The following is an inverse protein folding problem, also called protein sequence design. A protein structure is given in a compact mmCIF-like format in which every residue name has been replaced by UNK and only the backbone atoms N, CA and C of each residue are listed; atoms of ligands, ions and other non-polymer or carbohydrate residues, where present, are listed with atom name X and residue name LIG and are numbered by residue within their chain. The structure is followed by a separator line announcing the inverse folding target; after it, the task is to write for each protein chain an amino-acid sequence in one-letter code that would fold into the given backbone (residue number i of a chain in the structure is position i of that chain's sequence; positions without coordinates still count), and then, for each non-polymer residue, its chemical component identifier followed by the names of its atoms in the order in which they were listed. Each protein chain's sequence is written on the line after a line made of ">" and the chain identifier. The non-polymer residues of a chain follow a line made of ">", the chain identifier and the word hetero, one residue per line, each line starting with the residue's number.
data_IF_085270514931
#
_entry.id   IF_085270514931
#
_cell.length_a   1.000
_cell.length_b   1.000
_cell.length_c   1.000
_cell.angle_alpha   90.00
_cell.angle_beta   90.00
_cell.angle_gamma   90.00
#
_symmetry.space_group_name_H-M   'P 1'
#
loop_
_entity.id
_entity.type
_entity.pdbx_description
1 polymer ?
#
# COMPACT_ATOMS: atom_id res chain seq x y z
N UNK A 1 7.84 5.29 31.20
CA UNK A 1 8.11 7.04 30.44
C UNK A 1 6.90 6.95 29.68
N UNK A 2 6.67 8.60 29.29
CA UNK A 2 5.96 8.67 28.06
C UNK A 2 6.65 9.06 26.55
N UNK A 3 6.23 8.49 25.60
CA UNK A 3 6.74 8.82 24.30
C UNK A 3 6.56 9.63 23.92
N UNK A 4 7.69 10.03 23.10
CA UNK A 4 7.31 11.44 22.45
C UNK A 4 7.59 11.38 20.81
N UNK A 5 6.57 11.99 20.12
CA UNK A 5 6.62 11.69 18.75
C UNK A 5 7.09 13.13 17.78
N UNK A 6 8.22 12.87 17.23
CA UNK A 6 8.94 13.86 16.51
C UNK A 6 8.31 13.64 14.61
N UNK A 7 7.51 14.63 14.14
CA UNK A 7 7.11 14.65 13.05
C UNK A 7 7.87 15.14 12.24
N UNK A 8 8.43 14.84 10.48
CA UNK A 8 8.99 15.44 9.97
C UNK A 8 8.55 15.10 8.22
N UNK A 9 8.13 15.76 8.12
CA UNK A 9 7.42 15.63 6.48
C UNK A 9 8.50 15.65 4.91
N UNK A 10 8.41 14.51 4.84
CA UNK A 10 9.17 14.41 3.75
C UNK A 10 8.92 14.85 2.18
N UNK A 11 7.81 15.95 1.96
CA UNK A 11 7.16 16.22 1.14
C UNK A 11 6.98 15.51 -0.51
N UNK A 12 7.03 14.24 -0.13
CA UNK A 12 6.97 13.15 -1.21
C UNK A 12 8.08 12.90 -2.26
N UNK A 13 8.94 13.96 -1.70
CA UNK A 13 10.16 13.64 -2.59
C UNK A 13 11.31 12.83 -1.90
N UNK A 14 12.17 12.21 -2.80
CA UNK A 14 13.04 11.06 -2.67
C UNK A 14 14.54 11.89 -1.87
N UNK A 15 14.68 13.00 -2.13
CA UNK A 15 15.83 13.68 -1.32
C UNK A 15 15.11 14.07 -0.26
N UNK A 16 14.06 14.39 -0.11
CA UNK A 16 13.83 14.94 1.62
C UNK A 16 13.14 13.80 2.26
N UNK A 17 12.83 12.77 1.91
CA UNK A 17 12.81 11.48 2.80
C UNK A 17 14.16 11.18 3.17
N UNK A 18 14.88 11.00 2.21
CA UNK A 18 16.64 10.71 3.07
C UNK A 18 16.76 11.72 4.05
N UNK A 19 16.64 13.53 3.51
CA UNK A 19 17.39 14.44 4.60
C UNK A 19 16.23 14.17 5.50
N UNK A 20 14.66 13.79 5.79
CA UNK A 20 14.20 13.39 6.69
C UNK A 20 14.46 12.32 8.08
N UNK A 21 14.46 11.13 7.31
CA UNK A 21 15.35 10.09 8.43
C UNK A 21 16.84 10.74 8.93
N UNK A 22 17.48 11.82 7.73
CA UNK A 22 18.80 11.79 8.07
C UNK A 22 18.90 12.53 9.28
N UNK A 23 17.42 13.49 9.51
CA UNK A 23 17.51 14.34 10.93
C UNK A 23 16.95 13.73 11.75
N UNK A 24 15.94 12.78 11.65
CA UNK A 24 15.46 12.05 12.56
C UNK A 24 16.46 11.40 13.26
N UNK A 25 17.38 10.94 12.76
CA UNK A 25 18.31 9.83 13.10
C UNK A 25 19.84 10.74 13.93
N UNK A 26 19.92 12.41 13.21
CA UNK A 26 21.37 12.54 13.84
C UNK A 26 21.26 13.61 15.08
N UNK A 27 19.81 14.50 14.31
CA UNK A 27 19.33 15.66 15.34
C UNK A 27 18.53 15.19 16.57
N UNK A 28 17.32 14.44 15.90
CA UNK A 28 16.56 14.04 16.50
C UNK A 28 16.41 12.47 17.89
N UNK A 29 17.99 12.17 17.64
CA UNK A 29 18.18 10.76 18.09
C UNK A 29 17.25 9.88 18.44
N UNK A 30 16.04 9.62 17.97
CA UNK A 30 14.95 8.84 17.46
C UNK A 30 15.30 7.79 18.01
N UNK A 31 14.51 7.00 18.78
CA UNK A 31 15.07 5.57 18.98
C UNK A 31 14.12 4.67 17.77
N UNK A 32 12.78 5.14 17.27
CA UNK A 32 12.82 4.06 16.07
C UNK A 32 11.98 5.18 15.04
N UNK A 33 11.63 5.16 13.78
CA UNK A 33 10.99 5.75 12.90
C UNK A 33 9.57 4.75 12.61
N UNK A 34 8.69 5.97 12.24
CA UNK A 34 7.50 5.03 11.76
C UNK A 34 7.41 5.78 10.09
N UNK A 35 7.50 4.99 9.03
CA UNK A 35 7.64 5.83 7.63
C UNK A 35 8.38 4.79 7.12
N UNK A 36 8.29 5.10 5.52
CA UNK A 36 7.18 6.31 5.01
C UNK A 36 6.19 5.40 4.19
N UNK A 37 5.21 5.91 3.55
CA UNK A 37 4.37 5.99 2.96
C UNK A 37 5.61 6.02 1.45
N UNK A 38 5.07 4.94 0.56
CA UNK A 38 5.41 4.97 -0.59
C UNK A 38 7.09 4.27 -0.88
N UNK A 39 7.02 3.11 -1.64
CA UNK A 39 8.09 2.56 -2.07
C UNK A 39 9.78 3.21 -2.30
N UNK A 40 9.02 4.03 -2.92
CA UNK A 40 10.31 5.02 -3.49
C UNK A 40 11.43 5.72 -2.68
N UNK A 41 10.17 6.45 -1.76
CA UNK A 41 10.49 7.09 -0.40
C UNK A 41 11.14 6.32 0.88
N UNK A 42 10.58 5.17 0.78
CA UNK A 42 11.01 3.97 2.05
C UNK A 42 12.51 3.73 1.55
N UNK A 43 12.90 3.42 0.12
CA UNK A 43 13.91 2.75 -0.34
C UNK A 43 15.22 3.95 -0.31
N UNK A 44 14.65 5.27 -0.14
CA UNK A 44 16.00 6.07 -0.32
C UNK A 44 16.19 6.88 1.24
N UNK A 45 15.15 7.10 2.28
CA UNK A 45 15.30 6.94 3.54
C UNK A 45 16.07 5.48 4.65
N UNK A 46 15.30 4.50 3.66
CA UNK A 46 15.94 3.81 4.44
C UNK A 46 17.59 2.99 4.35
N UNK A 47 18.03 3.57 3.45
CA UNK A 47 19.68 3.86 3.01
C UNK A 47 19.69 4.45 4.39
N UNK A 48 19.54 5.33 4.60
CA UNK A 48 20.22 6.56 6.13
C UNK A 48 19.77 5.63 7.17
N UNK A 49 18.64 5.25 7.83
CA UNK A 49 18.65 4.16 8.45
C UNK A 49 19.22 3.46 8.95
N UNK A 50 19.36 2.35 7.78
CA UNK A 50 20.67 1.41 8.07
C UNK A 50 21.77 1.83 8.12
N UNK A 51 22.44 2.80 7.83
CA UNK A 51 23.64 3.13 8.22
C UNK A 51 23.51 3.88 9.88
N UNK A 52 22.31 4.49 9.72
CA UNK A 52 22.59 5.08 11.23
C UNK A 52 22.24 3.56 12.29
N UNK A 53 21.76 2.92 11.99
CA UNK A 53 21.19 1.71 13.21
C UNK A 53 20.01 1.71 13.28
N UNK A 54 19.31 2.40 13.28
CA UNK A 54 18.01 2.65 13.21
C UNK A 54 16.81 1.92 12.95
N UNK A 55 15.33 1.44 14.05
CA UNK A 55 15.22 0.31 12.94
C UNK A 55 13.53 1.31 12.58
N UNK A 56 12.92 1.76 11.81
CA UNK A 56 12.03 1.72 10.97
C UNK A 56 10.97 0.53 10.55
N UNK A 57 9.67 1.01 10.88
CA UNK A 57 8.72 0.00 10.39
C UNK A 57 8.20 0.60 9.06
N UNK A 58 8.10 0.68 7.79
CA UNK A 58 7.22 1.30 6.71
C UNK A 58 5.97 0.53 7.01
N UNK A 59 5.10 2.06 6.87
CA UNK A 59 3.37 1.76 6.82
C UNK A 59 3.04 1.30 5.73
N UNK A 60 3.16 1.19 4.74
CA UNK A 60 2.81 1.19 2.81
C UNK A 60 3.81 1.28 2.22
N UNK A 61 4.81 0.25 2.05
CA UNK A 61 5.75 0.56 1.49
C UNK A 61 6.31 -0.87 0.55
N UNK A 62 5.29 -0.71 -0.21
CA UNK A 62 4.94 -2.73 -0.65
C UNK A 62 6.13 -3.45 -1.40
N UNK A 63 7.01 -2.89 -2.14
CA UNK A 63 8.11 -3.04 -3.35
C UNK A 63 9.12 -3.89 -2.36
N UNK A 64 9.56 -5.29 -2.91
CA UNK A 64 10.19 -6.07 -2.27
C UNK A 64 11.65 -5.27 -1.45
N UNK A 65 12.45 -4.85 -2.31
CA UNK A 65 13.32 -3.88 -2.46
C UNK A 65 13.21 -2.51 -1.30
N UNK A 66 12.46 -2.59 -0.44
CA UNK A 66 11.86 -1.79 0.65
C UNK A 66 13.10 -2.66 1.82
N UNK A 67 12.50 -3.71 2.58
CA UNK A 67 13.45 -4.44 3.31
C UNK A 67 14.68 -5.42 2.86
N UNK A 68 14.64 -5.37 1.01
CA UNK A 68 15.39 -6.89 1.40
C UNK A 68 17.04 -6.37 1.31
N UNK A 69 17.81 -7.60 2.02
CA UNK A 69 19.35 -7.20 2.38
C UNK A 69 19.49 -6.19 3.78
N UNK A 70 18.40 -5.58 4.31
CA UNK A 70 18.21 -4.37 5.48
C UNK A 70 18.11 -5.24 7.27
N UNK A 71 18.71 -4.54 8.11
CA UNK A 71 18.59 -5.41 9.46
C UNK A 71 17.96 -4.27 9.89
N UNK A 72 17.98 -3.21 9.75
CA UNK A 72 17.16 -2.22 10.10
C UNK A 72 15.50 -1.62 9.64
N UNK A 73 15.58 -2.29 8.35
CA UNK A 73 13.94 -2.29 7.77
C UNK A 73 12.79 -3.14 8.09
N UNK A 74 11.72 -2.42 8.37
CA UNK A 74 10.46 -3.55 8.97
C UNK A 74 9.48 -2.90 8.13
N UNK A 75 8.23 -3.63 7.60
CA UNK A 75 7.32 -3.24 7.70
C UNK A 75 5.83 -4.06 7.97
N UNK A 76 4.70 -3.21 7.88
CA UNK A 76 3.73 -3.09 8.71
C UNK A 76 2.75 -3.53 7.34
N UNK A 77 3.09 -4.02 6.28
CA UNK A 77 2.48 -4.49 5.23
C UNK A 77 2.59 -5.41 4.08
N UNK A 78 1.90 -6.08 3.68
CA UNK A 78 1.94 -7.16 2.52
C UNK A 78 3.33 -6.65 1.40
N UNK A 79 3.95 -7.23 0.67
CA UNK A 79 4.65 -7.23 -0.17
C UNK A 79 4.23 -7.36 -1.41
N UNK A 80 4.34 -6.43 -2.75
CA UNK A 80 3.84 -6.39 -4.11
C UNK A 80 4.23 -7.88 -5.08
N UNK A 81 5.16 -8.47 -4.76
CA UNK A 81 4.80 -10.24 -5.19
C UNK A 81 3.41 -11.05 -4.85
N UNK A 82 2.78 -10.69 -3.60
CA UNK A 82 1.56 -11.43 -2.79
C UNK A 82 0.66 -10.96 -3.71
N UNK A 83 0.64 -9.19 -3.21
CA UNK A 83 -0.29 -8.36 -4.09
C UNK A 83 -0.75 -8.75 -5.61
N UNK A 84 0.67 -8.49 -6.17
CA UNK A 84 0.07 -8.48 -7.47
C UNK A 84 -0.41 -10.03 -8.09
N UNK A 85 -0.04 -10.93 -7.78
CA UNK A 85 -0.38 -12.10 -7.58
C UNK A 85 -1.83 -12.51 -6.87
N UNK A 86 -2.48 -11.54 -5.89
CA UNK A 86 -3.88 -11.51 -5.63
C UNK A 86 -4.82 -10.74 -6.97
N UNK A 87 -4.39 -9.92 -7.03
CA UNK A 87 -4.75 -8.95 -8.02
C UNK A 87 -5.37 -9.95 -9.40
N UNK A 88 -3.99 -10.35 -10.06
CA UNK A 88 -4.23 -11.46 -11.09
C UNK A 88 -5.24 -12.74 -10.90
N UNK A 89 -5.12 -13.38 -9.65
CA UNK A 89 -6.35 -13.87 -9.30
C UNK A 89 -7.70 -13.89 -9.29
N UNK A 90 -7.86 -12.65 -8.50
CA UNK A 90 -9.12 -12.15 -8.72
C UNK A 90 -9.85 -11.88 -10.23
N UNK A 91 -8.85 -11.13 -10.69
CA UNK A 91 -8.79 -10.63 -11.86
C UNK A 91 -9.94 -12.10 -12.94
N UNK A 92 -9.05 -12.36 -13.36
CA UNK A 92 -8.79 -13.96 -14.17
C UNK A 92 -9.64 -15.19 -13.41
N UNK A 93 -10.03 -15.65 -12.34
CA UNK A 93 -10.89 -16.40 -11.74
C UNK A 93 -11.93 -16.29 -10.97
N UNK A 94 -11.98 -15.22 -10.24
CA UNK A 94 -12.90 -14.71 -9.67
C UNK A 94 -14.19 -13.69 -10.37
N UNK A 95 -13.36 -12.98 -12.00
CA UNK A 95 -14.24 -12.19 -12.33
C UNK A 95 -14.33 -12.79 -13.41
N UNK A 96 -13.47 -13.97 -13.65
CA UNK A 96 -13.40 -14.67 -15.12
C UNK A 96 -13.07 -14.05 -16.65
N UNK A 97 -12.44 -12.61 -16.06
CA UNK A 97 -11.92 -11.70 -17.09
C UNK A 97 -10.56 -12.44 -17.78
N UNK A 98 -10.19 -13.11 -18.93
CA UNK A 98 -9.06 -13.40 -20.14
C UNK A 98 -8.54 -13.12 -20.71
N UNK A 99 -8.57 -11.17 -20.67
CA UNK A 99 -7.71 -10.50 -21.34
C UNK A 99 -7.40 -9.14 -20.77
N UNK A 100 -6.25 -8.71 -20.20
CA UNK A 100 -5.82 -7.92 -19.07
C UNK A 100 -5.27 -6.72 -19.94
N UNK A 101 -5.04 -5.58 -19.53
CA UNK A 101 -3.74 -4.75 -19.74
C UNK A 101 -3.42 -4.03 -18.77
N UNK A 102 -2.24 -3.38 -18.90
CA UNK A 102 -1.78 -2.71 -17.71
C UNK A 102 -1.37 -1.45 -18.20
N UNK A 103 -1.47 -0.53 -17.31
CA UNK A 103 -0.86 1.26 -16.91
C UNK A 103 -0.11 1.35 -16.08
N UNK A 104 1.02 1.56 -16.20
CA UNK A 104 2.32 1.91 -15.07
C UNK A 104 3.01 2.96 -15.63
N UNK A 105 3.09 3.39 -14.75
CA UNK A 105 4.09 4.79 -14.07
C UNK A 105 5.18 4.47 -14.08
N UNK A 106 5.50 4.92 -15.24
CA UNK A 106 7.47 4.07 -14.93
C UNK A 106 8.57 5.31 -14.42
N UNK A 107 8.08 6.53 -13.34
CA UNK A 107 8.99 6.79 -12.88
C UNK A 107 8.91 6.49 -11.03
N UNK A 108 7.94 5.63 -11.03
CA UNK A 108 8.04 5.18 -9.76
C UNK A 108 8.05 3.70 -9.67
N UNK A 109 9.12 3.25 -8.30
CA UNK A 109 9.54 1.61 -8.17
C UNK A 109 8.45 0.95 -8.26
N UNK A 110 7.48 1.68 -7.07
CA UNK A 110 6.13 0.78 -6.32
C UNK A 110 5.44 0.39 -7.73
N UNK A 111 5.06 0.73 -8.23
CA UNK A 111 3.93 1.01 -10.04
C UNK A 111 4.96 0.09 -10.59
N UNK A 112 5.97 0.29 -11.50
CA UNK A 112 6.83 -0.61 -12.11
C UNK A 112 6.77 -2.21 -11.44
N UNK A 113 7.02 -2.06 -10.12
CA UNK A 113 7.36 -3.42 -9.51
C UNK A 113 5.91 -4.09 -9.59
N UNK A 114 5.16 -3.93 -8.91
CA UNK A 114 3.74 -4.41 -8.77
C UNK A 114 3.25 -5.18 -10.14
N UNK A 115 3.16 -3.80 -11.12
CA UNK A 115 2.62 -4.35 -12.77
C UNK A 115 3.25 -5.62 -13.02
N UNK A 116 4.84 -5.81 -13.18
CA UNK A 116 5.67 -6.76 -12.97
C UNK A 116 5.08 -7.68 -13.06
N UNK A 117 5.03 -7.83 -11.16
CA UNK A 117 4.44 -8.84 -10.32
C UNK A 117 3.09 -9.40 -11.05
N UNK A 118 2.21 -8.26 -11.27
CA UNK A 118 0.42 -8.12 -11.41
C UNK A 118 0.72 -9.31 -13.39
N UNK A 119 1.80 -8.86 -14.14
CA UNK A 119 1.86 -9.76 -15.10
C UNK A 119 2.45 -10.60 -15.57
N UNK A 120 3.61 -11.44 -14.11
CA UNK A 120 3.73 -12.61 -14.69
C UNK A 120 2.92 -13.73 -13.96
N UNK A 121 1.87 -13.57 -12.55
CA UNK A 121 1.29 -13.94 -12.33
C UNK A 121 -0.06 -14.37 -13.40
N UNK A 122 -0.27 -13.20 -14.20
CA UNK A 122 -1.60 -13.19 -14.77
C UNK A 122 -1.45 -14.31 -15.96
N UNK A 123 -0.06 -14.03 -16.29
CA UNK A 123 0.52 -15.41 -17.61
C UNK A 123 0.34 -16.55 -16.76
N UNK A 124 0.74 -16.60 -15.60
CA UNK A 124 1.28 -18.12 -15.03
C UNK A 124 -0.17 -18.61 -14.83
N UNK A 125 -1.14 -18.17 -14.96
CA UNK A 125 -2.86 -18.80 -14.35
C UNK A 125 -3.49 -18.81 -15.91
N UNK A 126 -2.69 -18.32 -16.99
CA UNK A 126 -3.64 -18.92 -18.63
C UNK A 126 -3.99 -17.43 -19.02
N UNK A 127 -3.73 -16.06 -18.29
CA UNK A 127 -4.34 -14.25 -18.91
C UNK A 127 -3.35 -13.89 -19.74
N UNK A 128 -4.43 -13.76 -20.66
CA UNK A 128 -3.73 -13.08 -22.02
C UNK A 128 -3.50 -11.48 -21.78
N UNK A 129 -2.31 -10.96 -21.47
CA UNK A 129 -1.95 -9.65 -22.10
C UNK A 129 -2.23 -8.78 -23.44
N UNK A 130 -2.87 -7.91 -23.56
CA UNK A 130 -2.96 -7.34 -24.91
C UNK A 130 -2.88 -5.69 -24.96
N UNK A 131 -2.34 -5.47 -23.82
CA UNK A 131 -1.17 -4.17 -23.77
C UNK A 131 -0.75 -3.74 -22.72
N UNK A 132 0.50 -3.10 -22.86
CA UNK A 132 1.57 -2.66 -21.49
C UNK A 132 1.55 -1.21 -21.87
N UNK A 133 0.82 -0.19 -21.48
CA UNK A 133 1.01 1.21 -21.76
C UNK A 133 1.71 1.87 -20.32
N UNK A 134 2.47 3.03 -20.76
CA UNK A 134 3.19 3.69 -20.03
C UNK A 134 3.18 5.20 -19.60
N UNK A 135 2.95 5.27 -18.24
CA UNK A 135 3.28 7.51 -18.37
C UNK A 135 4.44 7.47 -17.33
N UNK A 136 4.14 8.97 -17.00
CA UNK A 136 5.52 9.56 -15.84
C UNK A 136 4.40 9.80 -14.87
N UNK A 137 5.00 9.89 -13.32
CA UNK A 137 4.53 10.52 -12.34
C UNK A 137 4.29 12.07 -12.66
N UNK A 138 3.07 12.49 -12.61
CA UNK A 138 2.57 14.44 -12.48
C UNK A 138 2.09 14.20 -14.06
N UNK A 139 1.80 13.34 -14.92
CA UNK A 139 0.99 13.53 -16.13
C UNK A 139 -0.33 13.66 -15.89
N UNK A 140 -0.89 14.61 -16.77
CA UNK A 140 -2.19 14.81 -16.30
C UNK A 140 -2.83 14.95 -17.41
N UNK A 141 -2.45 14.11 -18.73
CA UNK A 141 -3.18 13.79 -19.98
C UNK A 141 -2.57 12.01 -20.57
N UNK A 142 -3.74 11.27 -20.33
CA UNK A 142 -3.82 9.79 -20.59
C UNK A 142 -4.30 9.50 -21.95
N UNK A 143 -4.77 10.97 -22.77
CA UNK A 143 -5.54 9.99 -23.61
C UNK A 143 -4.90 9.45 -25.09
N UNK A 144 -3.64 9.48 -25.35
CA UNK A 144 -2.95 8.13 -26.27
C UNK A 144 -3.40 7.29 -25.53
N UNK A 145 -2.64 6.67 -24.01
CA UNK A 145 -2.35 5.40 -23.73
C UNK A 145 -3.65 4.99 -23.27
N UNK A 146 -5.10 5.94 -23.33
CA UNK A 146 -6.38 5.25 -23.02
C UNK A 146 -7.23 4.52 -24.54
N UNK A 147 -6.75 5.66 -25.57
CA UNK A 147 -7.15 4.97 -26.68
C UNK A 147 -6.30 4.08 -27.23
N UNK A 148 -5.23 3.72 -27.36
CA UNK A 148 -4.92 2.83 -27.61
C UNK A 148 -5.40 1.53 -26.49
N UNK A 149 -5.87 1.24 -25.33
CA UNK A 149 -6.19 0.68 -24.65
C UNK A 149 -7.70 0.47 -24.71
N UNK A 150 -8.44 0.94 -25.32
CA UNK A 150 -9.34 0.95 -25.55
C UNK A 150 -9.45 -0.16 -27.07
N UNK A 151 -8.37 0.39 -27.97
CA UNK A 151 -8.23 -0.40 -29.39
C UNK A 151 -8.66 -2.20 -29.28
N UNK A 152 -7.64 -1.98 -27.70
CA UNK A 152 -7.03 -3.89 -27.42
C UNK A 152 -8.54 -4.50 -26.96
N UNK A 153 -9.23 -3.60 -26.52
CA UNK A 153 -10.00 -4.20 -25.38
C UNK A 153 -10.48 -5.18 -24.61
N UNK A 154 -9.12 -4.81 -23.94
CA UNK A 154 -9.25 -5.82 -22.35
C UNK A 154 -10.76 -6.32 -21.38
N UNK A 155 -10.33 -7.35 -21.04
CA UNK A 155 -11.81 -7.07 -19.81
C UNK A 155 -11.20 -6.22 -18.89
N UNK A 156 -10.43 -6.28 -18.47
CA UNK A 156 -10.07 -5.14 -17.40
C UNK A 156 -8.60 -4.66 -17.60
N UNK A 157 -7.90 -3.49 -16.70
CA UNK A 157 -7.09 -2.97 -17.32
C UNK A 157 -6.25 -2.52 -15.37
N UNK A 158 -5.13 -3.11 -15.26
CA UNK A 158 -4.44 -2.98 -14.25
C UNK A 158 -3.97 -1.36 -13.98
N UNK A 159 -4.04 -0.72 -13.06
CA UNK A 159 -3.01 0.25 -12.88
C UNK A 159 -3.11 0.53 -12.02
N UNK A 160 -1.33 0.59 -10.96
CA UNK A 160 -0.87 0.36 -9.77
C UNK A 160 -0.63 1.63 -9.92
N UNK A 161 -1.37 2.59 -9.49
CA UNK A 161 -1.13 4.33 -9.93
C UNK A 161 -0.95 4.44 -8.20
N UNK A 162 -0.61 5.94 -7.89
CA UNK A 162 -1.08 6.40 -6.81
C UNK A 162 -2.73 7.48 -6.90
N UNK A 163 -3.59 7.86 -6.25
CA UNK A 163 -4.46 8.01 -6.39
C UNK A 163 -4.46 9.68 -7.01
N UNK A 164 -3.96 10.63 -6.94
CA UNK A 164 -3.93 11.76 -7.79
C UNK A 164 -3.98 11.05 -9.20
N UNK A 165 -3.34 10.89 -9.93
CA UNK A 165 -2.98 9.83 -11.67
C UNK A 165 -4.27 9.39 -11.72
N UNK A 166 -4.32 8.07 -10.91
CA UNK A 166 -5.21 7.21 -10.86
C UNK A 166 -6.77 7.64 -11.00
N UNK A 167 -7.23 8.82 -10.28
CA UNK A 167 -8.44 9.16 -10.41
C UNK A 167 -8.61 10.16 -11.48
N UNK A 168 -7.78 10.91 -12.15
CA UNK A 168 -7.68 11.33 -13.51
C UNK A 168 -7.72 10.48 -14.58
N UNK A 169 -7.49 9.52 -14.40
CA UNK A 169 -7.12 8.21 -14.97
C UNK A 169 -8.53 7.72 -15.82
N UNK A 170 -8.48 7.65 -14.46
CA UNK A 170 -10.55 7.19 -14.26
C UNK A 170 -11.36 7.69 -15.13
N UNK A 171 -11.56 9.27 -14.93
CA UNK A 171 -12.38 10.33 -15.59
C UNK A 171 -12.03 10.02 -17.06
N UNK A 172 -10.88 10.41 -17.46
CA UNK A 172 -10.69 10.32 -18.87
C UNK A 172 -10.72 8.79 -19.84
N UNK A 173 -10.33 8.23 -19.06
CA UNK A 173 -11.21 6.88 -19.46
C UNK A 173 -12.46 6.53 -19.67
N UNK A 174 -13.55 7.26 -18.77
CA UNK A 174 -15.05 7.48 -19.07
C UNK A 174 -15.22 8.01 -19.81
N UNK A 175 -14.46 9.62 -19.81
CA UNK A 175 -15.11 10.50 -21.01
C UNK A 175 -14.83 9.94 -22.40
N UNK A 176 -13.41 9.18 -22.66
CA UNK A 176 -13.04 8.57 -24.22
C UNK A 176 -14.04 7.01 -24.40
N UNK A 177 -15.27 6.86 -23.35
CA UNK A 177 -15.71 5.93 -22.99
C UNK A 177 -15.71 4.63 -23.23
N UNK A 178 -14.32 3.92 -22.34
CA UNK A 178 -14.07 2.87 -21.97
C UNK A 178 -14.95 2.19 -21.24
N UNK A 179 -15.07 0.89 -21.74
CA UNK A 179 -16.23 -0.21 -20.61
C UNK A 179 -15.28 -1.21 -19.95
N UNK A 180 -14.07 -1.10 -20.34
CA UNK A 180 -13.40 -2.27 -19.45
C UNK A 180 -13.30 -1.79 -17.91
N UNK A 181 -13.25 -3.15 -17.07
CA UNK A 181 -13.08 -2.17 -15.50
C UNK A 181 -11.42 -1.95 -15.08
N UNK A 182 -11.15 -1.00 -14.61
CA UNK A 182 -9.77 -0.34 -13.91
C UNK A 182 -9.78 -0.91 -12.51
N UNK A 183 -8.74 -1.72 -12.33
CA UNK A 183 -8.13 -1.92 -11.40
C UNK A 183 -7.13 -1.71 -10.79
N UNK A 184 -6.90 -0.53 -9.63
CA UNK A 184 -5.58 -0.37 -8.84
C UNK A 184 -5.43 -1.10 -7.98
N UNK A 185 -4.25 -0.58 -7.26
CA UNK A 185 -3.60 -1.39 -5.80
C UNK A 185 -3.91 -0.62 -4.52
N UNK A 186 -3.08 -0.68 -3.85
CA UNK A 186 -3.39 -0.05 -2.02
C UNK A 186 -3.21 1.16 -2.07
N UNK A 187 -2.11 1.87 -2.83
CA UNK A 187 -2.10 2.95 -3.35
C UNK A 187 -3.17 3.95 -3.43
N UNK A 188 -4.34 3.01 -4.52
CA UNK A 188 -6.01 3.88 -4.48
C UNK A 188 -6.41 4.36 -3.18
N UNK A 189 -6.48 3.26 -2.56
CA UNK A 189 -6.71 3.82 -1.30
C UNK A 189 -7.09 5.00 -0.04
N UNK A 190 -7.39 5.71 -1.25
CA UNK A 190 -7.66 6.98 -0.55
C UNK A 190 -8.89 7.41 -0.81
N UNK A 191 -9.81 8.73 0.02
CA UNK A 191 -10.84 9.06 0.12
C UNK A 191 -11.02 10.14 -1.20
N UNK A 192 -9.58 10.85 -1.17
CA UNK A 192 -10.33 11.86 -2.09
C UNK A 192 -10.09 10.74 -3.92
N UNK A 193 -9.59 9.79 -3.76
CA UNK A 193 -9.97 8.95 -4.85
C UNK A 193 -10.84 8.90 -5.78
N UNK A 194 -12.09 9.07 -5.05
CA UNK A 194 -13.50 9.10 -5.37
C UNK A 194 -13.91 10.28 -5.32
N UNK A 195 -13.57 11.03 -4.76
CA UNK A 195 -13.76 12.72 -4.82
C UNK A 195 -13.37 13.45 -5.85
N UNK A 196 -12.00 12.95 -6.59
CA UNK A 196 -11.74 13.43 -7.73
C UNK A 196 -12.72 12.94 -8.92
N UNK A 197 -12.65 11.71 -8.96
CA UNK A 197 -13.16 10.54 -10.39
C UNK A 197 -14.50 10.91 -10.12
N UNK A 198 -15.19 11.01 -9.34
CA UNK A 198 -16.59 11.10 -8.93
C UNK A 198 -17.29 9.76 -10.04
N UNK A 199 -18.45 9.86 -10.62
CA UNK A 199 -19.01 9.17 -11.22
C UNK A 199 -18.16 8.07 -12.04
N UNK A 200 -16.89 8.56 -12.23
CA UNK A 200 -15.76 7.53 -13.17
C UNK A 200 -15.37 6.44 -12.15
N UNK A 201 -15.39 6.83 -10.84
CA UNK A 201 -15.07 5.37 -10.18
C UNK A 201 -16.01 4.55 -10.10
N UNK A 202 -17.30 4.44 -10.80
CA UNK A 202 -18.31 3.66 -10.70
C UNK A 202 -18.05 1.51 -10.98
N UNK A 203 -17.37 0.92 -10.70
CA UNK A 203 -16.88 -0.28 -10.88
C UNK A 203 -15.40 -0.63 -10.73
N UNK A 204 -14.80 0.93 -10.55
CA UNK A 204 -13.48 0.63 -9.89
C UNK A 204 -13.12 -0.47 -8.69
N UNK A 205 -12.48 -1.17 -9.26
CA UNK A 205 -11.54 -2.55 -7.98
C UNK A 205 -10.76 -1.71 -7.70
N UNK A 206 -10.02 -2.30 -6.05
CA UNK A 206 -8.65 -2.27 -5.96
C UNK A 206 -8.62 -3.30 -4.98
N UNK A 207 -6.85 -3.80 -4.85
CA UNK A 207 -6.22 -4.47 -3.50
C UNK A 207 -6.47 -4.05 -2.72
N UNK A 208 -6.34 -3.96 -1.31
CA UNK A 208 -6.57 -3.09 -0.71
C UNK A 208 -6.08 -4.05 1.08
N UNK A 209 -5.50 -3.24 2.14
CA UNK A 209 -4.77 -3.95 3.56
C UNK A 209 -6.57 -4.09 4.08
N UNK A 210 -6.36 -5.44 4.78
CA UNK A 210 -7.18 -6.07 5.62
C UNK A 210 -7.80 -4.96 6.68
N UNK A 211 -8.49 -3.34 6.00
CA UNK A 211 -8.75 -3.04 7.34
C UNK A 211 -9.93 -1.64 6.65
N UNK A 212 -11.28 -1.99 7.02
CA UNK A 212 -12.37 -1.01 6.04
C UNK A 212 -13.56 -0.79 7.10
N UNK A 213 -14.45 0.33 7.04
CA UNK A 213 -15.32 0.50 7.85
C UNK A 213 -16.55 -0.44 7.11
N UNK A 214 -16.93 -0.77 6.04
CA UNK A 214 -17.76 -1.38 5.48
C UNK A 214 -17.17 -2.98 5.69
N UNK A 215 -15.76 -3.67 6.44
CA UNK A 215 -16.15 -4.70 6.71
C UNK A 215 -17.00 -5.46 7.53
N UNK A 216 -17.66 -6.42 7.67
CA UNK A 216 -18.72 -7.48 8.04
C UNK A 216 -17.72 -7.41 9.48
N UNK A 217 -16.94 -8.29 9.15
CA UNK A 217 -15.89 -9.18 10.77
C UNK A 217 -14.84 -8.42 10.75
N UNK A 218 -14.99 -7.30 11.43
CA UNK A 218 -13.70 -6.27 11.76
C UNK A 218 -13.27 -6.96 13.34
N UNK A 219 -12.08 -7.44 13.23
CA UNK A 219 -11.09 -8.12 14.43
C UNK A 219 -11.79 -7.27 15.98
N UNK A 220 -11.32 -7.96 16.79
CA UNK A 220 -11.62 -7.23 17.81
C UNK A 220 -10.24 -5.64 18.08
N UNK A 221 -9.23 -5.57 17.67
CA UNK A 221 -8.42 -4.80 17.47
C UNK A 221 -8.49 -3.86 16.90
N UNK A 222 -9.28 -3.87 15.50
CA UNK A 222 -9.98 -2.66 14.31
C UNK A 222 -10.99 -1.92 15.24
N UNK A 223 -12.16 -2.72 15.70
CA UNK A 223 -12.98 -2.29 16.57
C UNK A 223 -12.48 -1.56 17.60
N UNK A 224 -11.99 -1.72 18.02
CA UNK A 224 -11.06 -1.12 19.19
C UNK A 224 -10.24 0.59 18.84
N UNK A 225 -9.72 0.15 17.85
CA UNK A 225 -9.01 1.62 17.27
C UNK A 225 -10.02 2.15 16.54
N UNK A 226 -10.82 1.56 15.75
CA UNK A 226 -12.06 2.52 15.49
C UNK A 226 -12.94 3.32 16.34
N UNK A 227 -13.58 2.62 17.48
CA UNK A 227 -13.67 3.21 18.55
C UNK A 227 -13.19 4.68 19.43
N UNK A 228 -11.92 3.84 19.67
CA UNK A 228 -10.72 5.15 19.92
C UNK A 228 -10.43 6.48 19.20
N UNK A 229 -10.87 6.02 17.84
CA UNK A 229 -10.35 6.95 16.51
C UNK A 229 -11.58 8.12 16.50
N UNK A 230 -12.54 7.57 16.68
CA UNK A 230 -13.51 7.99 16.72
C UNK A 230 -14.16 8.91 17.42
N UNK A 231 -13.65 8.57 18.81
CA UNK A 231 -13.71 9.33 20.24
C UNK A 231 -12.79 10.35 19.87
N UNK A 232 -11.47 10.19 19.21
CA UNK A 232 -10.60 11.57 19.68
C UNK A 232 -11.04 12.33 18.04
N UNK A 233 -11.24 11.81 17.12
CA UNK A 233 -11.54 12.40 15.69
C UNK A 233 -13.38 12.43 15.55
N UNK A 234 -14.12 12.64 16.33
CA UNK A 234 -15.47 12.58 15.92
C UNK A 234 -16.29 13.11 14.37
N UNK A 235 -15.19 14.15 13.78
CA UNK A 235 -15.82 14.34 12.17
C UNK A 235 -15.24 13.70 10.89
N UNK A 236 -14.34 12.52 11.57
CA UNK A 236 -13.84 11.63 10.51
C UNK A 236 -13.58 10.60 10.94
N UNK A 237 -13.66 9.84 10.00
CA UNK A 237 -13.65 8.29 9.54
C UNK A 237 -12.15 8.49 9.86
N UNK A 238 -11.93 6.79 10.09
CA UNK A 238 -10.28 6.49 10.01
C UNK A 238 -10.01 5.70 8.85
N UNK A 239 -8.93 5.78 8.13
CA UNK A 239 -8.85 5.38 6.78
C UNK A 239 -7.83 3.99 6.97
N UNK A 240 -7.48 3.38 5.96
CA UNK A 240 -6.07 2.61 6.34
C UNK A 240 -4.95 3.03 6.44
N UNK A 241 -4.61 4.26 5.97
CA UNK A 241 -3.40 4.83 6.31
C UNK A 241 -3.07 5.12 7.83
N UNK A 242 -4.34 5.66 8.67
CA UNK A 242 -4.07 5.60 10.10
C UNK A 242 -4.16 4.56 10.70
N UNK A 243 -4.62 3.31 10.36
CA UNK A 243 -4.79 2.22 10.62
C UNK A 243 -3.22 1.38 10.76
N UNK A 244 -2.77 1.76 9.46
CA UNK A 244 -0.96 1.14 9.16
C UNK A 244 -0.19 1.43 10.20
N UNK A 245 -0.37 3.47 10.33
CA UNK A 245 0.24 3.74 10.94
C UNK A 245 0.36 3.38 13.05
N UNK A 246 -1.17 3.35 13.46
CA UNK A 246 -0.97 2.78 14.43
C UNK A 246 -0.56 1.47 14.86
N UNK A 247 -0.63 0.74 13.79
CA UNK A 247 0.04 -0.80 13.31
C UNK A 247 1.52 -0.68 13.94
N UNK A 248 1.93 0.81 13.15
CA UNK A 248 3.65 0.32 13.29
C UNK A 248 4.01 0.81 14.49
N UNK A 249 3.36 1.84 15.28
CA UNK A 249 3.36 1.86 16.72
C UNK A 249 3.23 1.49 17.75
N UNK A 250 2.27 0.17 17.87
CA UNK A 250 1.68 -0.39 18.27
C UNK A 250 2.77 -2.12 18.41
N UNK A 251 3.38 -2.23 17.07
CA UNK A 251 4.60 -2.95 16.77
C UNK A 251 5.82 -2.76 17.29
N UNK A 252 6.35 -1.31 17.57
CA UNK A 252 7.61 -0.58 18.71
C UNK A 252 7.35 -0.87 19.81
N UNK A 253 6.00 -0.50 20.14
CA UNK A 253 5.70 -0.57 21.89
C UNK A 253 5.90 -1.89 22.31
N UNK A 254 5.29 -2.87 21.36
CA UNK A 254 4.98 -4.32 22.16
C UNK A 254 6.99 -4.95 21.79
N UNK A 255 7.70 -4.32 20.69
CA UNK A 255 8.88 -4.94 20.71
C UNK A 255 9.72 -4.16 21.84
N UNK A 256 9.40 -3.05 22.28
CA UNK A 256 10.15 -2.51 23.24
C UNK A 256 9.69 -2.68 24.61
N UNK A 257 8.66 -3.63 25.15
CA UNK A 257 8.20 -4.06 26.19
C UNK A 257 9.21 -5.29 26.30
N UNK A 258 9.14 -5.78 25.16
CA UNK A 258 10.05 -7.61 25.06
C UNK A 258 11.61 -7.56 25.18
N UNK A 259 11.70 -6.49 24.54
CA UNK A 259 13.11 -5.94 24.68
C UNK A 259 13.65 -4.95 26.15
N UNK A 260 12.73 -4.85 26.94
CA UNK A 260 12.70 -4.50 28.55
C UNK A 260 13.36 -3.13 28.32
N UNK A 261 14.15 -2.50 27.06
CA UNK A 261 15.11 -1.18 27.52
C UNK A 261 14.85 -0.08 25.83
N UNK A 262 15.12 0.94 26.30
CA UNK A 262 15.07 1.91 25.34
C UNK A 262 16.36 2.09 24.73
N UNK A 263 16.23 1.02 23.90
CA UNK A 263 17.74 0.86 22.76
C UNK A 263 17.68 0.82 21.69
N UNK A 264 18.24 0.94 20.77
CA UNK A 264 17.79 0.74 19.04
C UNK A 264 18.66 -0.21 18.65
N UNK A 265 19.35 -1.46 18.92
CA UNK A 265 19.41 -2.76 18.80
C UNK A 265 18.89 -3.94 19.37
N UNK A 266 18.75 -3.15 20.31
CA UNK A 266 17.79 -4.28 21.32
C UNK A 266 16.13 -4.45 21.16
N UNK A 267 15.74 -3.14 20.41
CA UNK A 267 13.93 -2.75 19.79
C UNK A 267 14.46 -3.51 18.13
N UNK A 268 15.46 -3.17 17.37
CA UNK A 268 15.15 -4.20 16.08
C UNK A 268 15.53 -5.63 16.50
N UNK A 269 16.06 -6.29 17.60
CA UNK A 269 15.91 -7.83 17.58
C UNK A 269 14.80 -8.18 17.86
N UNK A 270 13.80 -7.39 18.96
CA UNK A 270 12.80 -7.86 19.31
C UNK A 270 11.77 -7.54 18.02
N UNK A 271 12.11 -6.66 17.34
CA UNK A 271 10.95 -6.25 16.41
C UNK A 271 11.13 -7.68 14.98
N UNK A 272 12.48 -7.92 14.83
CA UNK A 272 12.95 -9.13 14.25
C UNK A 272 11.88 -10.19 14.76
N UNK A 273 11.66 -10.64 15.68
CA UNK A 273 11.04 -11.78 16.31
C UNK A 273 9.54 -11.14 16.75
N UNK A 274 8.76 -10.46 15.50
CA UNK A 274 7.37 -10.41 15.70
C UNK A 274 6.74 -11.08 15.27
N UNK A 275 5.99 -12.02 16.42
CA UNK A 275 4.51 -13.31 15.89
C UNK A 275 3.74 -13.36 16.65
N UNK A 276 2.90 -13.12 15.62
CA UNK A 276 1.51 -13.28 16.65
C UNK A 276 0.86 -12.14 17.40
N UNK A 277 1.50 -11.47 16.86
CA UNK A 277 0.76 -9.82 17.80
C UNK A 277 -0.43 -9.46 16.84
N UNK A 278 -1.42 -9.27 17.53
CA UNK A 278 -2.62 -8.92 17.38
C UNK A 278 -2.98 -7.32 16.98
N UNK A 279 -3.47 -7.19 15.65
CA UNK A 279 -3.31 -5.52 15.11
C UNK A 279 -5.06 -5.60 14.73
N UNK A 280 -4.89 -3.96 14.20
CA UNK A 280 -5.96 -4.13 13.36
C UNK A 280 -6.01 -4.82 11.96
N UNK A 281 -5.02 -4.50 11.70
CA UNK A 281 -4.98 -5.38 10.29
C UNK A 281 -5.02 -6.68 10.52
N UNK A 282 -5.16 -7.49 11.17
CA UNK A 282 -4.85 -8.94 11.56
C UNK A 282 -3.25 -9.37 12.33
N UNK A 283 -3.54 -10.43 12.28
CA UNK A 283 -2.17 -10.91 13.25
C UNK A 283 -1.13 -10.89 12.73
N UNK A 284 -0.32 -9.65 13.01
CA UNK A 284 1.13 -9.63 12.74
C UNK A 284 2.12 -10.49 12.97
N UNK A 285 2.96 -11.15 11.74
CA UNK A 285 3.97 -11.87 12.14
C UNK A 285 4.94 -11.32 10.96
N UNK A 286 5.86 -11.08 11.28
CA UNK A 286 6.94 -10.94 10.44
C UNK A 286 8.35 -12.17 9.87
N UNK A 287 8.42 -12.22 8.75
CA UNK A 287 9.34 -13.58 8.04
C UNK A 287 10.53 -12.71 8.11
N UNK A 288 11.48 -13.76 7.80
CA UNK A 288 13.11 -13.29 7.75
C UNK A 288 13.66 -12.70 7.05
N UNK A 289 12.86 -11.74 5.69
CA UNK A 289 13.00 -10.40 5.33
C UNK A 289 12.59 -9.25 5.81
N UNK A 290 11.58 -9.16 7.37
CA UNK A 290 11.14 -8.52 7.98
C UNK A 290 9.67 -7.99 6.79
N UNK A 291 9.41 -8.68 6.61
CA UNK A 291 7.97 -8.51 5.68
C UNK A 291 6.55 -9.12 6.20
N UNK A 292 5.57 -8.12 6.64
CA UNK A 292 4.60 -8.67 7.45
C UNK A 292 4.02 -9.94 6.32
N UNK A 293 3.46 -10.76 6.77
CA UNK A 293 2.51 -11.76 6.49
C UNK A 293 0.96 -11.36 6.83
N UNK A 294 0.22 -10.85 6.51
CA UNK A 294 -1.14 -10.18 6.11
C UNK A 294 -1.77 -10.23 4.74
N UNK A 295 -3.35 -10.64 4.53
CA UNK A 295 -3.77 -10.98 3.37
C UNK A 295 -3.85 -9.77 2.95
N UNK A 296 -4.73 -10.07 1.51
CA UNK A 296 -4.78 -9.17 0.52
C UNK A 296 -6.52 -8.80 0.21
N UNK A 297 -6.48 -7.63 1.01
CA UNK A 297 -8.24 -7.47 0.43
C UNK A 297 -8.72 -7.14 -0.95
N UNK A 298 -9.79 -7.22 -1.04
CA UNK A 298 -10.33 -6.36 -2.34
C UNK A 298 -11.76 -5.39 -2.03
N UNK A 299 -11.55 -4.62 -2.49
CA UNK A 299 -12.08 -2.96 -2.49
C UNK A 299 -12.91 -2.69 -3.92
N UNK A 300 -14.34 -2.60 -3.86
CA UNK A 300 -15.00 -2.23 -5.08
C UNK A 300 -15.72 -0.74 -4.76
N UNK A 301 -16.10 -0.24 -5.78
CA UNK A 301 -16.75 1.40 -5.62
C UNK A 301 -18.21 0.69 -6.69
N UNK A 302 -19.38 0.47 -5.55
CA UNK A 302 -21.00 0.79 -6.87
C UNK A 302 -21.69 1.59 -5.92
N UNK A 303 -22.49 1.77 -6.89
CA UNK A 303 -23.46 2.78 -6.29
C UNK A 303 -23.14 3.80 -5.66
N UNK A 304 -22.06 4.72 -5.92
CA UNK A 304 -21.12 5.83 -5.40
C UNK A 304 -20.94 5.11 -4.03
N UNK A 305 -20.85 3.74 -3.24
CA UNK A 305 -20.25 3.31 -1.91
C UNK A 305 -18.96 2.72 -2.39
N UNK A 306 -17.79 2.65 -1.92
CA UNK A 306 -16.85 1.75 -1.31
C UNK A 306 -18.01 0.73 -0.26
N UNK A 307 -16.96 -0.57 -0.95
CA UNK A 307 -17.96 -2.02 -0.49
C UNK A 307 -16.17 -2.86 -0.12
N UNK A 308 -15.96 -3.54 0.77
CA UNK A 308 -15.10 -4.26 0.87
C UNK A 308 -15.47 -5.78 0.76
N UNK A 309 -15.25 -6.22 -0.08
CA UNK A 309 -15.40 -7.92 -0.79
C UNK A 309 -14.94 -8.94 0.10
N UNK A 310 -13.99 -8.76 0.87
CA UNK A 310 -13.44 -9.80 1.32
C UNK A 310 -11.65 -9.83 1.03
N UNK A 311 -11.01 -10.89 1.44
CA UNK A 311 -9.84 -11.65 1.18
C UNK A 311 -9.58 -12.48 -0.14
N UNK A 312 -8.52 -11.58 -0.69
CA UNK A 312 -7.92 -13.05 -1.36
C UNK A 312 -6.81 -13.77 -1.34
N UNK A 313 -6.64 -15.31 -1.46
CA UNK A 313 -5.51 -15.96 -1.31
C UNK A 313 -4.93 -16.22 -3.07
N UNK A 314 -3.79 -15.47 -3.40
CA UNK A 314 -3.34 -15.72 -4.85
C UNK A 314 -2.82 -17.41 -4.61
N UNK A 315 -2.99 -17.67 -6.00
CA UNK A 315 -2.12 -18.96 -6.23
C UNK A 315 -1.34 -19.34 -7.54
#
# INVERSE_FOLDING_TARGET
>A
RPVELVVVDNKSDKVEAANAVKRLTEHEKVLAIIGTYGSSLAMAGGEVAERAKVPVIGTSCTNPLVTQGKKYYFRACFIDPYQGAAAATYAYKNLGYKKAAVLTDVANDYAVGLSNFFKKSYKKIGGELVADMKYSSGDQDFTAQLTELISKKPDIVFMPAYFAEGAIIMKQARELGATFVLMGADAMDNPDTVKIAGKAAEGFMQTAFPYDMTMKDMNDQAKAFTEAWKKNFPNKDPNVNATLGYTCYDMIIDALKRAGKADREAVTKALAETKGLATPVGIMTLNANHDAEIPVGILKYENGKRIYLGEIVPE
#
